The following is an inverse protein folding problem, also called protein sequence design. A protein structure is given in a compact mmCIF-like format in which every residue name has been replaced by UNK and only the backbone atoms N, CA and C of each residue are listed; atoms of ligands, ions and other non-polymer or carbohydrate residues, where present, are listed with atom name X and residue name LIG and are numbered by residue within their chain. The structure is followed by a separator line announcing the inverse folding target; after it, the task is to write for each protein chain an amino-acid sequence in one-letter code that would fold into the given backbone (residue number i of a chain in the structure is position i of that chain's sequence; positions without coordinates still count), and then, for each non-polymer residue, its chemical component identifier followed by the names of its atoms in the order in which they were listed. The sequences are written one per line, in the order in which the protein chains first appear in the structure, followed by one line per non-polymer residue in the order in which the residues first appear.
data_IF_086416086111
#
_entry.id   IF_086416086111
#
_cell.length_a   1.000
_cell.length_b   1.000
_cell.length_c   1.000
_cell.angle_alpha   90.00
_cell.angle_beta   90.00
_cell.angle_gamma   90.00
#
_symmetry.space_group_name_H-M   'P 1'
#
loop_
_entity.id
_entity.type
_entity.pdbx_description
1 polymer ?
#
# COMPACT_ATOMS: atom_id res chain seq x y z
N UNK A 1 -1.46 -1.99 68.80
CA UNK A 1 -1.21 -3.08 68.51
C UNK A 1 -2.78 -3.31 67.10
N UNK A 2 -2.23 -3.10 65.80
CA UNK A 2 -3.24 -3.30 64.89
C UNK A 2 -3.87 -4.69 64.49
N UNK A 3 -5.06 -4.95 65.16
CA UNK A 3 -5.50 -6.18 65.31
C UNK A 3 -6.26 -6.19 64.35
N UNK A 4 -5.63 -7.12 63.03
CA UNK A 4 -6.40 -7.31 61.40
C UNK A 4 -7.23 -8.06 61.86
N UNK A 5 -8.76 -8.14 61.36
CA UNK A 5 -8.96 -9.39 61.49
C UNK A 5 -8.91 -10.68 60.50
N UNK A 6 -8.66 -11.64 60.91
CA UNK A 6 -8.12 -13.25 60.36
C UNK A 6 -9.00 -13.13 58.89
N UNK A 7 -10.17 -12.55 58.59
CA UNK A 7 -10.63 -12.94 57.53
C UNK A 7 -10.34 -11.76 56.27
N UNK A 8 -9.82 -10.24 56.99
CA UNK A 8 -9.29 -9.60 56.01
C UNK A 8 -7.96 -9.58 55.33
N UNK A 9 -6.77 -10.38 56.52
CA UNK A 9 -5.52 -11.06 56.68
C UNK A 9 -5.51 -11.97 55.54
N UNK A 10 -6.68 -12.87 55.65
CA UNK A 10 -6.69 -14.23 54.15
C UNK A 10 -6.67 -13.81 52.90
N UNK A 11 -7.95 -12.12 53.31
CA UNK A 11 -8.63 -12.01 51.56
C UNK A 11 -7.53 -11.26 50.98
N UNK A 12 -6.48 -10.14 51.84
CA UNK A 12 -5.30 -9.36 51.12
C UNK A 12 -4.10 -10.55 51.22
N UNK A 13 -4.26 -11.48 51.58
CA UNK A 13 -2.89 -12.95 50.84
C UNK A 13 -3.12 -12.93 49.48
N UNK A 14 -4.46 -13.73 49.73
CA UNK A 14 -4.93 -14.57 48.52
C UNK A 14 -4.97 -13.26 47.53
N UNK A 15 -5.37 -12.11 47.54
CA UNK A 15 -4.90 -10.90 46.30
C UNK A 15 -3.63 -10.75 46.38
N UNK A 16 -3.06 -10.81 47.18
CA UNK A 16 -1.40 -10.89 46.86
C UNK A 16 -0.85 -11.89 46.18
N UNK A 17 -1.22 -13.36 46.70
CA UNK A 17 -0.99 -14.65 45.95
C UNK A 17 -1.49 -14.52 44.46
N UNK A 18 -2.56 -13.96 44.49
CA UNK A 18 -3.37 -13.83 42.68
C UNK A 18 -2.43 -13.04 41.65
N UNK A 19 -2.00 -11.95 42.69
CA UNK A 19 -1.38 -10.84 41.64
C UNK A 19 0.10 -10.94 41.49
N UNK A 20 0.87 -12.17 42.20
CA UNK A 20 2.05 -12.97 42.09
C UNK A 20 2.03 -13.91 40.99
N UNK A 21 1.05 -14.37 40.99
CA UNK A 21 0.48 -15.61 40.24
C UNK A 21 0.60 -14.92 38.28
N UNK A 22 -0.31 -13.96 38.54
CA UNK A 22 -0.02 -13.11 37.20
C UNK A 22 1.06 -12.45 36.71
N UNK A 23 1.96 -11.70 38.14
CA UNK A 23 3.22 -10.99 37.50
C UNK A 23 3.99 -11.74 37.49
N UNK A 24 4.61 -13.23 38.00
CA UNK A 24 5.45 -14.26 37.82
C UNK A 24 5.49 -14.62 36.36
N UNK A 25 5.19 -14.85 35.62
CA UNK A 25 4.66 -15.41 34.04
C UNK A 25 5.87 -14.44 33.29
N UNK A 26 6.00 -12.77 33.41
CA UNK A 26 6.19 -11.91 32.81
C UNK A 26 7.77 -12.07 33.10
N UNK A 27 8.70 -12.57 34.35
CA UNK A 27 10.20 -12.45 34.84
C UNK A 27 10.57 -13.42 33.97
N UNK A 28 9.80 -14.60 33.79
CA UNK A 28 10.49 -15.90 33.03
C UNK A 28 10.91 -15.73 31.62
N UNK A 29 12.63 -16.13 31.30
CA UNK A 29 12.68 -15.93 30.38
C UNK A 29 12.31 -17.05 29.08
N UNK A 30 12.13 -17.00 27.61
CA UNK A 30 11.26 -16.69 26.75
C UNK A 30 11.23 -18.68 27.01
N UNK A 31 12.16 -19.82 27.56
CA UNK A 31 12.28 -20.77 27.63
C UNK A 31 11.29 -21.84 27.80
N UNK A 32 10.80 -21.08 29.43
CA UNK A 32 9.88 -22.15 30.29
C UNK A 32 8.20 -21.54 29.71
N UNK A 33 8.15 -20.55 28.63
CA UNK A 33 7.23 -19.80 28.62
C UNK A 33 5.93 -20.58 28.42
N UNK A 34 6.32 -21.61 27.23
CA UNK A 34 5.53 -22.46 26.67
C UNK A 34 4.20 -23.56 27.56
N UNK A 35 5.26 -23.99 28.56
CA UNK A 35 4.58 -24.90 30.02
C UNK A 35 3.34 -23.66 30.80
N UNK A 36 4.04 -22.31 30.94
CA UNK A 36 2.75 -21.53 31.43
C UNK A 36 1.76 -20.98 30.59
N UNK A 37 2.13 -21.46 29.36
CA UNK A 37 0.96 -20.90 27.91
C UNK A 37 -0.34 -22.29 28.32
N UNK A 38 0.29 -23.62 28.64
CA UNK A 38 -1.07 -24.17 29.02
C UNK A 38 -1.71 -24.21 29.98
N UNK A 39 -1.21 -23.52 31.08
CA UNK A 39 -2.27 -23.12 31.98
C UNK A 39 -3.34 -22.10 31.97
N UNK A 40 -2.86 -21.46 30.31
CA UNK A 40 -4.01 -20.05 30.77
C UNK A 40 -3.59 -18.69 30.91
N UNK A 41 -1.70 -18.79 31.49
CA UNK A 41 -1.69 -17.51 31.58
C UNK A 41 -0.67 -16.90 30.17
N UNK A 42 -1.49 -16.21 29.85
CA UNK A 42 -0.71 -15.60 28.20
C UNK A 42 0.13 -14.32 29.07
N UNK A 43 1.51 -14.47 28.87
CA UNK A 43 2.25 -13.37 29.00
C UNK A 43 1.99 -12.09 28.03
N UNK A 44 1.94 -11.13 28.63
CA UNK A 44 1.52 -9.45 28.03
C UNK A 44 2.46 -9.91 26.77
N UNK A 45 1.92 -9.34 25.31
CA UNK A 45 2.42 -9.06 24.52
C UNK A 45 2.99 -7.78 24.44
N UNK A 46 4.72 -7.83 24.65
CA UNK A 46 5.33 -6.78 24.42
C UNK A 46 5.45 -6.21 23.61
N UNK A 47 4.92 -4.21 23.11
CA UNK A 47 5.31 -3.31 22.19
C UNK A 47 6.57 -3.78 21.53
N UNK A 48 6.98 -3.07 20.09
CA UNK A 48 7.79 -3.13 19.13
C UNK A 48 8.83 -2.86 20.02
N UNK A 49 8.87 -1.43 20.89
CA UNK A 49 10.19 -1.46 21.77
C UNK A 49 10.75 -2.32 22.81
N UNK A 50 9.99 -3.00 22.93
CA UNK A 50 10.76 -3.96 23.75
C UNK A 50 11.02 -4.92 23.31
N UNK A 51 10.17 -5.62 22.50
CA UNK A 51 10.47 -6.81 21.87
C UNK A 51 11.87 -6.85 20.46
N UNK A 52 12.00 -5.50 20.13
CA UNK A 52 13.02 -5.25 18.84
C UNK A 52 12.18 -5.14 17.67
N UNK A 53 12.67 -4.56 16.79
CA UNK A 53 11.74 -5.18 15.72
C UNK A 53 12.31 -3.86 14.40
N UNK A 54 11.92 -4.06 13.41
CA UNK A 54 12.29 -2.95 12.05
C UNK A 54 10.83 -1.86 11.31
N UNK A 55 11.01 -0.94 11.70
CA UNK A 55 9.91 0.37 10.74
C UNK A 55 10.78 0.62 9.90
N UNK A 56 10.04 0.24 8.66
CA UNK A 56 9.93 0.91 6.95
C UNK A 56 8.77 1.50 6.58
N UNK A 57 9.14 3.03 6.00
CA UNK A 57 8.25 3.73 5.52
C UNK A 57 8.63 3.71 3.96
N UNK A 58 7.42 3.13 3.43
CA UNK A 58 7.63 3.02 1.84
C UNK A 58 6.57 4.20 1.24
N UNK A 59 7.38 5.11 0.03
CA UNK A 59 6.43 6.28 -0.46
C UNK A 59 6.42 5.92 -2.29
N UNK A 60 5.42 6.49 -2.72
CA UNK A 60 5.40 6.12 -4.49
C UNK A 60 5.69 7.54 -4.98
N UNK A 61 6.68 7.15 -5.39
CA UNK A 61 7.29 8.06 -6.56
C UNK A 61 6.55 8.52 -7.63
N UNK A 62 6.25 9.67 -7.29
CA UNK A 62 4.99 10.24 -8.06
C UNK A 62 5.20 10.43 -9.79
N UNK A 63 6.54 11.13 -9.44
CA UNK A 63 6.92 11.19 -11.38
C UNK A 63 7.49 9.76 -11.80
N UNK A 64 7.90 8.94 -11.21
CA UNK A 64 7.88 7.41 -12.13
C UNK A 64 7.02 7.49 -12.43
N UNK A 65 5.91 7.36 -11.43
CA UNK A 65 4.79 6.71 -11.96
C UNK A 65 4.20 7.53 -13.09
N UNK A 66 4.38 9.03 -13.28
CA UNK A 66 3.68 9.62 -14.54
C UNK A 66 4.25 8.97 -15.22
N UNK A 67 5.76 8.98 -15.45
CA UNK A 67 6.40 8.01 -16.26
C UNK A 67 6.69 6.96 -17.14
N UNK A 68 6.12 5.99 -15.89
CA UNK A 68 5.33 4.43 -16.37
C UNK A 68 4.17 4.42 -17.36
N UNK A 69 3.41 5.32 -16.44
CA UNK A 69 2.16 5.51 -17.25
C UNK A 69 2.07 6.01 -18.70
N UNK A 70 2.98 7.04 -18.82
CA UNK A 70 2.95 8.03 -20.30
C UNK A 70 3.61 7.42 -21.30
N UNK A 71 4.72 5.79 -21.17
CA UNK A 71 4.96 4.86 -21.50
C UNK A 71 3.77 3.64 -21.64
N UNK A 72 3.05 3.27 -20.94
CA UNK A 72 1.76 2.27 -21.06
C UNK A 72 0.93 2.97 -22.23
N UNK A 73 0.89 4.08 -21.86
CA UNK A 73 -0.53 4.90 -22.74
C UNK A 73 0.61 5.06 -23.91
N UNK A 74 1.32 5.28 -24.32
CA UNK A 74 1.81 5.74 -25.76
C UNK A 74 1.90 4.41 -26.30
N UNK A 75 1.77 3.13 -25.55
CA UNK A 75 1.97 1.76 -26.32
C UNK A 75 0.28 1.05 -26.26
N UNK A 76 -0.30 1.37 -25.88
CA UNK A 76 -1.68 1.56 -25.63
C UNK A 76 -2.76 2.17 -26.97
N UNK A 77 -2.19 3.51 -26.95
CA UNK A 77 -2.29 3.92 -28.26
C UNK A 77 -1.96 4.03 -29.47
N UNK A 78 -0.70 3.16 -29.47
CA UNK A 78 -0.28 2.76 -30.41
C UNK A 78 -0.56 1.33 -31.15
N UNK A 79 -1.22 0.67 -30.27
CA UNK A 79 -2.04 -0.44 -30.48
C UNK A 79 -3.01 -0.37 -30.90
N UNK A 80 -3.58 0.47 -30.16
CA UNK A 80 -5.37 1.07 -31.01
C UNK A 80 -5.16 1.78 -32.06
N UNK A 81 -3.93 2.80 -32.54
CA UNK A 81 -4.37 3.14 -34.19
C UNK A 81 -4.12 2.35 -34.70
N UNK A 82 -2.89 1.31 -34.46
CA UNK A 82 -2.78 0.53 -35.60
C UNK A 82 -3.92 -0.77 -35.71
N UNK A 83 -4.77 -0.78 -34.78
CA UNK A 83 -5.32 -1.99 -34.89
C UNK A 83 -7.11 -1.53 -35.77
N UNK A 84 -6.88 0.03 -35.38
CA UNK A 84 -8.11 0.48 -36.28
C UNK A 84 -7.29 1.37 -37.73
N UNK A 85 -6.12 0.79 -37.93
CA UNK A 85 -5.69 0.78 -39.74
C UNK A 85 -4.91 2.80 -39.62
N UNK A 86 -4.91 3.16 -38.89
CA UNK A 86 -4.87 5.15 -39.26
C UNK A 86 -3.38 5.49 -38.89
N UNK A 87 -3.31 6.05 -40.02
CA UNK A 87 -1.79 6.48 -39.99
C UNK A 87 -1.56 7.91 -38.96
N UNK A 88 -0.51 7.29 -38.24
CA UNK A 88 -0.14 8.57 -37.06
C UNK A 88 1.25 8.84 -37.59
N UNK A 89 1.90 10.29 -37.34
CA UNK A 89 2.96 10.69 -37.32
C UNK A 89 3.43 10.31 -35.75
N UNK A 90 4.53 10.51 -35.36
CA UNK A 90 5.50 9.76 -34.10
C UNK A 90 4.76 10.50 -32.86
N UNK A 91 4.47 9.44 -32.05
CA UNK A 91 3.91 9.77 -30.74
C UNK A 91 5.39 10.79 -29.70
N UNK A 92 4.81 11.62 -29.10
CA UNK A 92 5.57 13.08 -28.25
C UNK A 92 5.35 12.44 -27.01
N UNK A 93 6.20 12.21 -26.00
CA UNK A 93 5.67 12.06 -24.70
C UNK A 93 6.18 13.49 -24.29
N UNK A 94 4.65 14.03 -23.69
CA UNK A 94 4.84 15.35 -22.49
C UNK A 94 5.11 15.30 -21.51
N UNK A 95 5.51 16.29 -20.44
CA UNK A 95 5.64 16.26 -19.29
C UNK A 95 4.23 15.90 -18.53
N UNK A 96 3.24 16.56 -19.43
CA UNK A 96 1.70 16.54 -18.36
C UNK A 96 1.06 15.36 -19.74
N UNK A 97 1.99 14.33 -20.32
CA UNK A 97 0.72 13.88 -21.11
C UNK A 97 1.20 13.23 -22.27
N UNK A 98 0.74 12.74 -23.36
CA UNK A 98 0.68 11.86 -24.26
C UNK A 98 0.32 12.68 -25.46
N UNK A 99 1.18 13.37 -26.41
CA UNK A 99 0.99 13.43 -27.79
C UNK A 99 1.00 12.70 -29.34
N UNK A 100 -0.16 12.88 -29.91
CA UNK A 100 -0.06 12.43 -30.67
C UNK A 100 -0.89 13.10 -32.35
N UNK A 101 0.13 13.14 -33.70
CA UNK A 101 -0.52 14.05 -34.18
C UNK A 101 -0.99 12.99 -35.73
N UNK A 102 -2.16 12.91 -36.45
CA UNK A 102 -2.65 12.04 -36.95
C UNK A 102 -2.54 12.78 -38.56
N UNK A 103 -2.03 12.15 -39.96
CA UNK A 103 -1.90 12.15 -40.72
C UNK A 103 -2.60 12.46 -42.04
N UNK A 104 -4.19 11.94 -41.70
CA UNK A 104 -5.28 12.38 -42.63
C UNK A 104 -6.61 12.99 -41.46
N UNK A 105 -6.65 13.44 -42.08
CA UNK A 105 -7.71 14.80 -41.64
C UNK A 105 -9.08 13.23 -41.76
N UNK A 106 -9.34 12.81 -42.54
CA UNK A 106 -10.93 11.82 -42.83
C UNK A 106 -10.59 11.49 -41.47
N UNK A 107 -9.32 10.98 -41.00
CA UNK A 107 -9.11 9.50 -39.90
C UNK A 107 -9.32 10.15 -38.67
N UNK A 108 -9.50 11.35 -38.36
CA UNK A 108 -9.45 11.77 -36.98
C UNK A 108 -10.66 11.74 -36.73
N UNK A 109 -11.97 11.61 -36.64
CA UNK A 109 -13.02 11.15 -35.87
C UNK A 109 -13.12 9.92 -35.67
N UNK A 110 -12.67 8.90 -36.43
CA UNK A 110 -12.15 7.64 -35.84
C UNK A 110 -11.58 7.38 -35.16
N UNK A 111 -10.38 8.26 -34.83
CA UNK A 111 -8.66 8.35 -34.49
C UNK A 111 -9.74 8.72 -32.93
N UNK A 112 -10.46 9.68 -32.55
CA UNK A 112 -11.00 10.41 -31.24
C UNK A 112 -12.11 9.28 -30.65
N UNK A 113 -12.41 8.54 -31.79
CA UNK A 113 -13.53 7.48 -31.17
C UNK A 113 -12.89 6.21 -30.24
N UNK A 114 -11.58 5.88 -31.10
CA UNK A 114 -10.72 4.63 -30.60
C UNK A 114 -9.64 5.38 -29.24
N UNK A 115 -9.39 6.20 -29.39
CA UNK A 115 -9.14 7.28 -28.17
C UNK A 115 -9.69 7.24 -26.84
N UNK A 116 -10.98 7.96 -27.13
CA UNK A 116 -12.00 7.57 -26.33
C UNK A 116 -12.07 6.79 -26.10
N UNK A 117 -12.05 5.23 -26.05
CA UNK A 117 -11.73 3.90 -25.46
C UNK A 117 -11.25 3.84 -24.69
N UNK A 118 -9.64 4.46 -24.56
CA UNK A 118 -8.72 4.66 -24.06
C UNK A 118 -9.15 5.29 -22.79
N UNK A 119 -9.66 6.25 -22.79
CA UNK A 119 -9.96 6.79 -21.52
C UNK A 119 -10.90 5.79 -20.33
N UNK A 120 -9.76 5.03 -19.75
CA UNK A 120 -10.58 4.25 -18.74
C UNK A 120 -10.87 4.93 -17.53
N UNK A 121 -12.00 4.79 -17.22
CA UNK A 121 -12.28 5.66 -15.64
C UNK A 121 -11.57 4.97 -14.67
N UNK A 122 -11.22 5.86 -14.08
CA UNK A 122 -10.24 5.46 -12.78
C UNK A 122 -11.02 6.06 -11.48
N UNK A 123 -11.52 4.93 -10.92
CA UNK A 123 -12.34 4.70 -9.55
C UNK A 123 -11.55 5.79 -8.21
N UNK A 124 -11.98 7.05 -7.96
CA UNK A 124 -11.47 7.86 -7.00
C UNK A 124 -11.20 7.31 -5.47
N UNK A 125 -11.97 5.88 -5.36
CA UNK A 125 -11.78 5.49 -4.13
C UNK A 125 -12.36 5.25 -3.08
N UNK A 126 -13.12 4.35 -2.61
CA UNK A 126 -14.16 4.07 -1.24
C UNK A 126 -14.68 4.96 -0.89
N UNK A 127 -13.91 5.95 -0.63
CA UNK A 127 -14.36 7.19 0.10
C UNK A 127 -15.46 8.47 -0.93
N UNK A 128 -15.22 8.11 -2.42
CA UNK A 128 -15.61 9.22 -3.13
C UNK A 128 -16.77 9.19 -3.92
N UNK A 129 -17.83 7.61 -2.85
CA UNK A 129 -19.15 7.16 -3.47
C UNK A 129 -19.42 7.30 -4.80
N UNK A 130 -18.32 6.28 -5.20
CA UNK A 130 -18.42 6.28 -6.73
C UNK A 130 -18.28 6.82 -7.82
N UNK A 131 -18.17 8.24 -7.55
CA UNK A 131 -17.48 9.16 -8.27
C UNK A 131 -16.09 8.22 -9.23
N UNK A 132 -16.26 8.40 -10.58
CA UNK A 132 -15.62 7.80 -11.71
C UNK A 132 -14.64 9.11 -12.37
N UNK A 133 -13.13 9.32 -12.40
CA UNK A 133 -12.84 10.34 -12.46
C UNK A 133 -11.36 10.04 -13.99
N UNK A 134 -11.40 10.32 -14.93
CA UNK A 134 -10.41 10.23 -16.12
C UNK A 134 -9.58 10.38 -15.82
N UNK A 135 -8.71 9.59 -16.04
CA UNK A 135 -7.13 9.63 -15.86
C UNK A 135 -6.45 10.43 -16.74
N UNK A 136 -7.03 10.67 -18.12
CA UNK A 136 -6.92 11.35 -19.41
C UNK A 136 -7.60 12.01 -19.52
N UNK A 137 -7.49 13.33 -19.79
CA UNK A 137 -8.19 14.42 -20.85
C UNK A 137 -7.55 14.01 -22.19
N UNK A 138 -8.34 14.46 -23.27
CA UNK A 138 -8.23 14.17 -24.63
C UNK A 138 -8.35 16.19 -24.97
N UNK A 139 -7.68 16.72 -25.62
CA UNK A 139 -7.68 18.04 -26.09
C UNK A 139 -7.40 17.92 -27.36
N UNK A 140 -8.24 18.49 -28.53
CA UNK A 140 -8.23 18.43 -29.83
C UNK A 140 -7.59 19.76 -29.98
N UNK A 141 -6.55 19.49 -30.55
CA UNK A 141 -5.88 20.63 -31.06
C UNK A 141 -5.40 20.80 -32.88
N UNK A 142 -6.35 21.58 -33.27
CA UNK A 142 -6.32 20.67 -35.24
C UNK A 142 -6.10 19.66 -35.35
N UNK A 143 -4.63 19.03 -35.59
CA UNK A 143 -4.41 17.45 -36.17
C UNK A 143 -3.50 17.23 -35.21
N UNK A 144 -3.47 17.39 -34.16
CA UNK A 144 -3.07 16.63 -32.73
C UNK A 144 -3.64 16.59 -31.36
N UNK A 145 -3.75 15.64 -30.95
CA UNK A 145 -4.43 14.89 -29.80
C UNK A 145 -3.01 15.04 -29.02
N UNK A 146 -3.64 15.48 -27.95
CA UNK A 146 -3.00 15.79 -26.39
C UNK A 146 -3.83 15.29 -25.70
N UNK A 147 -3.25 14.55 -25.03
CA UNK A 147 -3.88 13.52 -23.77
C UNK A 147 -3.09 13.34 -22.48
N UNK A 148 -3.93 14.76 -21.66
CA UNK A 148 -3.45 15.13 -20.54
C UNK A 148 -3.44 14.71 -19.00
N UNK A 149 -2.39 13.96 -18.20
CA UNK A 149 -2.63 13.61 -17.37
C UNK A 149 -3.47 14.27 -16.12
N UNK A 150 -4.59 14.13 -15.35
CA UNK A 150 -5.02 15.02 -14.52
C UNK A 150 -5.05 14.52 -13.25
N UNK A 151 -4.57 15.81 -12.30
CA UNK A 151 -4.13 15.29 -11.00
C UNK A 151 -4.68 14.14 -10.13
N UNK A 152 -6.35 14.55 -10.24
CA UNK A 152 -7.36 13.69 -10.01
C UNK A 152 -7.26 12.01 -9.81
N UNK A 153 -7.25 11.67 -11.45
CA UNK A 153 -6.75 10.63 -12.03
C UNK A 153 -5.61 9.99 -11.34
N UNK A 154 -4.01 10.96 -11.21
CA UNK A 154 -2.87 10.25 -10.53
C UNK A 154 -2.95 9.79 -9.36
N UNK A 155 -3.93 11.06 -8.47
CA UNK A 155 -4.25 10.66 -7.27
C UNK A 155 -4.71 9.01 -7.09
N UNK A 156 -5.51 9.29 -7.72
CA UNK A 156 -6.43 7.43 -7.97
C UNK A 156 -5.67 6.37 -8.36
N UNK A 157 -4.91 6.64 -9.18
CA UNK A 157 -3.71 6.04 -9.71
C UNK A 157 -2.97 5.28 -8.27
N UNK A 158 -2.05 6.44 -7.87
CA UNK A 158 -1.40 6.32 -6.72
C UNK A 158 -2.08 5.57 -5.46
N UNK A 159 -3.55 5.83 -5.18
CA UNK A 159 -4.20 4.91 -4.18
C UNK A 159 -4.35 3.44 -4.43
N UNK A 160 -4.67 3.57 -6.05
CA UNK A 160 -4.82 1.88 -6.32
C UNK A 160 -3.39 1.26 -6.38
N UNK A 161 -2.29 2.06 -6.56
CA UNK A 161 -0.88 1.19 -6.52
C UNK A 161 -0.42 0.99 -4.84
N UNK A 162 -0.75 1.76 -4.03
CA UNK A 162 -0.62 1.56 -2.66
C UNK A 162 -1.60 0.11 -2.02
N UNK A 163 -2.71 0.04 -2.59
CA UNK A 163 -3.70 -1.32 -2.42
C UNK A 163 -2.87 -2.03 -2.98
N UNK A 164 -2.78 -1.91 -4.42
CA UNK A 164 -1.69 -3.22 -4.84
C UNK A 164 -0.66 -3.80 -4.24
N UNK A 165 0.44 -2.57 -3.66
CA UNK A 165 1.36 -2.78 -3.31
C UNK A 165 1.38 -3.63 -1.65
N UNK A 166 0.43 -3.10 -0.67
CA UNK A 166 -0.06 -3.48 0.27
C UNK A 166 -0.19 -4.75 0.53
N UNK A 167 -0.97 -5.67 -0.69
CA UNK A 167 -1.29 -6.91 -0.53
C UNK A 167 0.20 -7.70 -1.08
N UNK A 168 0.80 -6.89 -2.06
CA UNK A 168 2.28 -8.02 -2.26
C UNK A 168 3.27 -7.94 -0.80
N UNK A 169 3.16 -6.62 -0.04
CA UNK A 169 3.84 -6.35 1.08
C UNK A 169 3.80 -7.56 1.55
N UNK A 170 2.79 -7.82 2.07
CA UNK A 170 1.64 -8.54 2.98
C UNK A 170 1.98 -10.43 3.06
N UNK A 171 1.86 -10.55 1.83
CA UNK A 171 2.22 -11.96 0.81
C UNK A 171 3.80 -12.31 0.89
N UNK A 172 4.73 -11.66 0.89
CA UNK A 172 6.00 -11.29 0.92
C UNK A 172 6.56 -11.28 2.21
N UNK A 173 6.04 -10.96 3.27
CA UNK A 173 6.46 -10.56 4.57
C UNK A 173 6.06 -11.96 5.23
N UNK A 174 4.84 -12.38 4.66
CA UNK A 174 4.01 -13.75 5.49
C UNK A 174 4.91 -14.91 5.05
N UNK A 175 6.07 -14.79 4.23
CA UNK A 175 6.99 -15.87 3.61
C UNK A 175 8.03 -15.77 4.22
N UNK A 176 8.40 -14.62 5.34
CA UNK A 176 9.40 -14.65 6.37
C UNK A 176 9.21 -15.06 7.32
N UNK A 177 8.14 -15.58 7.60
CA UNK A 177 7.60 -16.31 9.22
C UNK A 177 7.83 -15.51 10.33
N UNK A 178 7.45 -14.03 10.15
CA UNK A 178 6.97 -13.28 11.03
C UNK A 178 5.87 -13.04 11.98
N UNK A 179 5.93 -13.42 12.76
CA UNK A 179 4.32 -13.41 14.13
C UNK A 179 4.06 -11.79 13.92
N UNK A 180 2.90 -11.74 12.64
CA UNK A 180 1.67 -10.31 12.31
C UNK A 180 2.51 -9.09 12.29
N UNK A 181 2.59 -9.05 10.91
CA UNK A 181 3.12 -7.80 10.51
C UNK A 181 2.23 -6.95 10.55
N UNK A 182 2.34 -5.57 11.28
CA UNK A 182 1.52 -4.52 11.01
C UNK A 182 2.08 -3.87 9.49
N UNK A 183 0.98 -3.42 8.19
CA UNK A 183 0.95 -2.86 7.19
C UNK A 183 -0.15 -2.12 7.03
N UNK A 184 0.33 -0.68 7.15
CA UNK A 184 -0.73 0.38 7.44
C UNK A 184 -0.40 1.54 6.22
N UNK A 185 -1.57 1.99 5.67
CA UNK A 185 -1.48 3.57 4.68
C UNK A 185 -1.23 4.45 5.47
N UNK A 186 0.05 5.24 5.54
CA UNK A 186 0.34 6.86 6.10
C UNK A 186 -0.17 7.48 5.19
N UNK A 187 -1.03 8.40 5.72
CA UNK A 187 -1.14 9.62 4.18
C UNK A 187 -1.77 9.20 2.65
N UNK A 188 -1.56 9.99 1.83
CA UNK A 188 -1.87 9.68 0.51
C UNK A 188 -1.05 9.10 -0.29
N UNK A 189 0.58 9.02 -0.21
CA UNK A 189 1.24 8.07 -1.15
C UNK A 189 2.16 7.22 -0.16
N UNK A 190 2.21 7.27 1.05
CA UNK A 190 2.90 5.80 1.91
C UNK A 190 2.91 5.16 2.64
N UNK A 191 2.97 4.04 2.71
CA UNK A 191 3.14 2.74 3.47
C UNK A 191 4.23 2.66 4.39
N UNK A 192 3.74 2.50 6.02
CA UNK A 192 4.38 2.36 7.27
C UNK A 192 4.35 0.62 7.25
N UNK A 193 5.19 -0.17 7.10
CA UNK A 193 5.72 -1.43 7.63
C UNK A 193 6.10 -1.53 9.14
N UNK A 194 5.70 -2.42 9.79
CA UNK A 194 6.32 -2.48 11.45
C UNK A 194 6.25 -4.39 11.46
N UNK A 195 7.96 -4.58 11.49
CA UNK A 195 7.98 -6.26 11.95
C UNK A 195 8.40 -6.29 13.07
N UNK A 196 7.75 -7.18 13.58
CA UNK A 196 7.92 -7.58 15.36
C UNK A 196 9.48 -8.75 15.27
N UNK A 197 10.33 -8.79 15.82
CA UNK A 197 11.30 -9.68 15.89
C UNK A 197 11.93 -9.80 14.82
N UNK A 198 11.99 -9.01 13.61
CA UNK A 198 12.71 -8.79 12.96
C UNK A 198 13.82 -7.65 13.04
N UNK A 199 15.28 -7.93 13.25
CA UNK A 199 16.25 -7.23 13.90
C UNK A 199 16.93 -6.61 12.80
N UNK A 200 16.74 -6.75 11.36
CA UNK A 200 17.52 -6.00 9.86
C UNK A 200 16.59 -5.29 9.07
N UNK A 201 17.00 -4.59 8.85
CA UNK A 201 15.89 -3.40 8.03
C UNK A 201 16.26 -3.82 7.04
N UNK A 202 17.26 -3.48 6.09
CA UNK A 202 18.07 -3.70 4.92
C UNK A 202 17.42 -5.18 4.70
N UNK A 203 17.26 -5.97 5.44
CA UNK A 203 16.77 -7.86 4.78
C UNK A 203 15.57 -7.17 4.74
N UNK A 204 14.49 -6.45 5.55
CA UNK A 204 13.30 -6.44 4.81
C UNK A 204 12.96 -5.60 3.83
N UNK A 205 14.06 -4.49 3.68
CA UNK A 205 13.89 -3.44 2.28
C UNK A 205 13.93 -4.63 1.32
N UNK A 206 14.67 -5.52 1.15
CA UNK A 206 15.49 -6.20 0.12
C UNK A 206 14.06 -7.72 -0.21
N UNK A 207 13.75 -7.87 0.57
CA UNK A 207 12.74 -8.58 0.24
C UNK A 207 11.59 -7.98 -0.55
N UNK A 208 11.10 -6.73 0.31
CA UNK A 208 9.46 -6.07 -0.15
C UNK A 208 10.29 -5.30 -1.81
N UNK A 209 11.82 -4.89 -1.62
CA UNK A 209 12.15 -3.95 -2.85
C UNK A 209 11.94 -4.70 -4.20
N UNK A 210 12.26 -6.24 -4.15
CA UNK A 210 12.13 -6.96 -5.63
C UNK A 210 11.15 -6.81 -6.36
N UNK A 211 10.99 -5.73 -7.31
CA UNK A 211 10.25 -5.45 -8.28
C UNK A 211 10.69 -6.11 -9.45
#
# INVERSE_FOLDING_TARGET
MLHFSRWKTLAILSSVVLALIFALPSMVPAGPRAILESYGLRAITLGLDLQGGSNVLLEVDRNDLRDKLAIQVTGDIRSALREAKIGYSGINRTPSGVSVRINKIEDMDRAETELKKLLQPVDTGIFSAGATTNLLELSRQEQQFTLGFSETGIDAKVTGAIAQTLKIIESRVNALGTAEPVIQQQGKDRIVVQLPGVQDPERVKNVIGRT
#
